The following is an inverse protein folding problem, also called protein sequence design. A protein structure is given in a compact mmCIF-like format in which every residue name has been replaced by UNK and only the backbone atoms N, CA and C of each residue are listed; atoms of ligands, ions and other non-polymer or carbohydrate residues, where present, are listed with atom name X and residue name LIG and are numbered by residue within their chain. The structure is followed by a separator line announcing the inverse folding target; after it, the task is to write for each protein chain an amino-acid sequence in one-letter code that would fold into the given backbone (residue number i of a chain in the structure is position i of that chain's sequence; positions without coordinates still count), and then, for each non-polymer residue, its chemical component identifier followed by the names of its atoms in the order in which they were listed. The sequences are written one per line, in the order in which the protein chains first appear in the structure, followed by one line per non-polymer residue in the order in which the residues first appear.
data_IF_069145349289
#
_entry.id   IF_069145349289
#
_cell.length_a   1.000
_cell.length_b   1.000
_cell.length_c   1.000
_cell.angle_alpha   90.00
_cell.angle_beta   90.00
_cell.angle_gamma   90.00
#
_symmetry.space_group_name_H-M   'P 1'
#
loop_
_entity.id
_entity.type
_entity.pdbx_description
1 polymer ?
#
# COMPACT_ATOMS: atom_id res chain seq x y z
N UNK A 1 -63.34 -52.24 -34.98
CA UNK A 1 -62.45 -50.92 -35.34
C UNK A 1 -61.88 -50.56 -33.53
N UNK A 2 -61.71 -51.29 -33.21
CA UNK A 2 -60.84 -50.94 -31.87
C UNK A 2 -59.34 -50.50 -31.83
N UNK A 3 -59.19 -49.38 -32.91
CA UNK A 3 -58.39 -48.44 -32.55
C UNK A 3 -58.29 -46.84 -32.45
N UNK A 4 -59.53 -46.64 -32.10
CA UNK A 4 -59.92 -45.18 -32.00
C UNK A 4 -60.17 -44.86 -30.48
N UNK A 5 -60.94 -45.91 -29.49
CA UNK A 5 -60.92 -45.82 -27.99
C UNK A 5 -59.65 -46.25 -27.63
N UNK A 6 -58.21 -46.92 -28.01
CA UNK A 6 -57.16 -46.78 -27.14
C UNK A 6 -56.57 -45.38 -27.53
N UNK A 7 -56.50 -44.39 -28.42
CA UNK A 7 -55.66 -43.53 -28.41
C UNK A 7 -56.90 -42.20 -27.69
N UNK A 8 -57.52 -42.51 -27.41
CA UNK A 8 -58.34 -41.55 -26.74
C UNK A 8 -58.06 -41.15 -25.21
N UNK A 9 -57.39 -42.42 -24.51
CA UNK A 9 -57.04 -42.44 -22.98
C UNK A 9 -55.93 -42.48 -22.96
N UNK A 10 -54.41 -42.26 -24.29
CA UNK A 10 -53.32 -41.47 -24.02
C UNK A 10 -53.01 -40.36 -24.18
N UNK A 11 -53.94 -39.58 -24.39
CA UNK A 11 -53.84 -37.93 -25.10
C UNK A 11 -54.36 -37.32 -23.65
N UNK A 12 -54.41 -37.08 -22.52
CA UNK A 12 -54.97 -36.63 -21.26
C UNK A 12 -53.80 -36.58 -20.46
N UNK A 13 -53.00 -36.80 -20.59
CA UNK A 13 -51.52 -36.09 -19.74
C UNK A 13 -49.95 -35.96 -20.25
N UNK A 14 -50.24 -34.59 -21.10
CA UNK A 14 -49.33 -33.87 -21.03
C UNK A 14 -49.90 -32.59 -21.24
N UNK A 15 -50.42 -32.36 -20.10
CA UNK A 15 -50.04 -30.44 -19.59
C UNK A 15 -48.69 -30.04 -20.04
N UNK A 16 -49.27 -28.96 -20.95
CA UNK A 16 -47.37 -28.29 -20.95
C UNK A 16 -47.10 -28.30 -19.61
N UNK A 17 -45.53 -28.30 -19.84
CA UNK A 17 -45.03 -28.13 -18.36
C UNK A 17 -45.08 -27.27 -17.62
N UNK A 18 -45.32 -25.64 -18.36
CA UNK A 18 -45.99 -24.39 -18.00
C UNK A 18 -47.13 -24.46 -17.32
N UNK A 19 -48.00 -25.78 -18.38
CA UNK A 19 -49.69 -25.41 -17.24
C UNK A 19 -49.47 -26.20 -15.92
N UNK A 20 -48.27 -27.26 -16.06
CA UNK A 20 -48.29 -28.11 -15.02
C UNK A 20 -47.79 -27.54 -14.02
N UNK A 21 -46.84 -26.30 -13.86
CA UNK A 21 -46.03 -25.32 -13.09
C UNK A 21 -47.13 -24.78 -12.42
N UNK A 22 -47.87 -23.78 -13.44
CA UNK A 22 -49.00 -23.14 -12.62
C UNK A 22 -49.99 -23.97 -12.15
N UNK A 23 -50.54 -24.95 -12.32
CA UNK A 23 -51.29 -25.98 -11.06
C UNK A 23 -50.69 -26.14 -10.25
N UNK A 24 -49.68 -26.50 -10.25
CA UNK A 24 -49.27 -26.70 -8.66
C UNK A 24 -49.68 -25.66 -8.07
N UNK A 25 -48.72 -24.72 -8.17
CA UNK A 25 -48.98 -23.67 -7.34
C UNK A 25 -50.07 -23.13 -6.57
N UNK A 26 -50.81 -22.92 -7.98
CA UNK A 26 -52.26 -22.99 -7.60
C UNK A 26 -52.71 -23.68 -6.33
N UNK A 27 -52.13 -24.90 -6.31
CA UNK A 27 -53.03 -26.23 -5.69
C UNK A 27 -52.53 -25.91 -4.32
N UNK A 28 -51.16 -25.43 -4.16
CA UNK A 28 -50.17 -25.30 -2.79
C UNK A 28 -50.20 -23.44 -2.37
N UNK A 29 -51.25 -23.07 -2.94
CA UNK A 29 -50.81 -21.80 -2.79
C UNK A 29 -50.78 -21.02 -1.49
N UNK A 30 -51.93 -21.23 -0.62
CA UNK A 30 -51.80 -21.19 1.09
C UNK A 30 -50.70 -21.66 1.48
N UNK A 31 -50.36 -22.80 1.34
CA UNK A 31 -48.97 -23.46 1.66
C UNK A 31 -47.82 -22.41 1.77
N UNK A 32 -47.70 -21.71 0.10
CA UNK A 32 -46.56 -21.16 0.01
C UNK A 32 -46.81 -19.49 0.19
N UNK A 33 -47.84 -19.02 0.30
CA UNK A 33 -48.16 -18.28 0.88
C UNK A 33 -48.17 -17.47 2.59
N UNK A 34 -48.21 -19.03 3.21
CA UNK A 34 -47.85 -19.17 4.85
C UNK A 34 -46.34 -19.13 4.97
N UNK A 35 -45.93 -20.10 3.88
CA UNK A 35 -44.41 -20.57 4.39
C UNK A 35 -43.55 -19.52 3.78
N UNK A 36 -43.33 -18.19 3.15
CA UNK A 36 -43.02 -17.48 2.52
C UNK A 36 -43.14 -16.22 3.51
N UNK A 37 -44.38 -15.89 3.99
CA UNK A 37 -44.70 -15.10 4.74
C UNK A 37 -44.46 -15.38 6.68
N UNK A 38 -44.56 -16.64 6.92
CA UNK A 38 -43.37 -16.94 8.36
C UNK A 38 -42.00 -16.65 8.29
N UNK A 39 -41.43 -17.25 7.31
CA UNK A 39 -40.08 -17.03 7.16
C UNK A 39 -39.45 -15.34 7.13
N UNK A 40 -40.42 -14.44 6.64
CA UNK A 40 -39.91 -13.48 6.44
C UNK A 40 -40.33 -12.52 7.52
N UNK A 41 -41.75 -12.86 8.48
CA UNK A 41 -41.66 -12.26 9.81
C UNK A 41 -40.64 -12.89 10.51
N UNK A 42 -39.56 -14.07 10.15
CA UNK A 42 -38.73 -14.35 11.21
C UNK A 42 -37.79 -13.91 10.94
N UNK A 43 -37.27 -13.62 9.74
CA UNK A 43 -36.14 -12.80 9.06
C UNK A 43 -36.30 -11.15 9.86
N UNK A 44 -37.37 -10.62 9.43
CA UNK A 44 -37.66 -9.12 9.96
C UNK A 44 -37.46 -8.86 11.42
N UNK A 45 -38.51 -9.81 11.97
CA UNK A 45 -37.78 -9.53 13.58
C UNK A 45 -36.71 -9.80 13.92
N UNK A 46 -35.64 -11.02 13.57
CA UNK A 46 -34.42 -10.88 13.19
C UNK A 46 -33.46 -10.08 13.57
N UNK A 47 -33.98 -8.99 12.04
CA UNK A 47 -33.42 -7.78 11.86
C UNK A 47 -34.20 -6.44 12.40
N UNK A 48 -34.48 -6.85 13.41
CA UNK A 48 -35.06 -5.71 14.66
C UNK A 48 -34.00 -6.18 15.67
N UNK A 49 -34.23 -7.19 15.99
CA UNK A 49 -33.07 -7.35 17.61
C UNK A 49 -31.85 -7.07 17.59
N UNK A 50 -31.21 -7.67 16.19
CA UNK A 50 -29.89 -7.83 16.07
C UNK A 50 -29.35 -6.49 16.42
N UNK A 51 -28.20 -6.24 16.59
CA UNK A 51 -27.51 -5.27 17.12
C UNK A 51 -27.42 -4.15 15.78
N UNK A 52 -27.72 -2.65 15.99
CA UNK A 52 -27.49 -1.53 15.07
C UNK A 52 -26.08 -1.23 15.19
N UNK A 53 -25.24 -0.93 13.65
CA UNK A 53 -24.06 -0.44 13.52
C UNK A 53 -24.06 0.91 12.97
N UNK A 54 -24.17 1.22 13.50
CA UNK A 54 -22.89 3.27 12.86
C UNK A 54 -21.82 2.98 11.57
N UNK A 55 -21.87 3.47 11.12
CA UNK A 55 -20.88 3.98 10.33
C UNK A 55 -20.23 5.20 10.36
N UNK A 56 -19.33 5.61 10.79
CA UNK A 56 -18.74 6.92 10.61
C UNK A 56 -17.33 7.28 10.10
N UNK A 57 -16.96 7.93 9.02
CA UNK A 57 -15.90 7.86 8.24
C UNK A 57 -15.51 9.43 8.20
N UNK A 58 -13.85 9.05 8.38
CA UNK A 58 -12.95 10.24 8.34
C UNK A 58 -12.20 10.52 6.59
N UNK A 59 -11.79 11.66 6.04
CA UNK A 59 -11.47 11.87 5.09
C UNK A 59 -9.96 12.39 4.94
N UNK A 60 -9.05 11.74 4.25
CA UNK A 60 -7.42 12.45 4.69
C UNK A 60 -6.74 12.48 3.45
N UNK A 61 -5.93 13.50 2.80
CA UNK A 61 -5.31 13.66 1.89
C UNK A 61 -4.00 13.64 2.28
N UNK A 62 -2.72 13.21 1.98
CA UNK A 62 -1.08 13.37 1.72
C UNK A 62 -1.13 14.66 1.51
N UNK A 63 -0.36 15.22 2.68
CA UNK A 63 0.15 16.57 2.57
C UNK A 63 1.13 16.75 1.53
N UNK A 64 1.15 17.77 0.71
CA UNK A 64 2.76 17.61 -0.48
C UNK A 64 3.86 17.64 0.38
N UNK A 65 4.66 17.04 0.32
CA UNK A 65 5.95 17.12 0.79
C UNK A 65 6.85 17.93 -0.56
N UNK A 66 7.10 18.73 -0.54
CA UNK A 66 8.44 19.01 -1.07
C UNK A 66 9.62 18.36 -0.88
N UNK A 67 9.92 17.49 -1.48
CA UNK A 67 10.84 16.62 -1.60
C UNK A 67 12.62 17.04 -1.93
N UNK A 68 13.33 16.94 -0.71
CA UNK A 68 14.89 17.69 -0.94
C UNK A 68 15.62 17.52 -1.86
N UNK A 69 15.50 16.86 -3.03
CA UNK A 69 15.85 16.16 -4.85
C UNK A 69 14.95 17.14 -5.24
N UNK A 70 13.67 17.56 -5.12
CA UNK A 70 12.77 18.16 -6.09
C UNK A 70 13.38 19.45 -5.89
N UNK A 71 13.73 20.68 -5.08
CA UNK A 71 13.94 21.99 -4.50
C UNK A 71 15.55 21.96 -5.44
N UNK A 72 16.13 20.92 -5.55
CA UNK A 72 17.53 21.15 -6.07
C UNK A 72 17.56 20.37 -7.40
N UNK A 73 17.64 21.94 -8.31
CA UNK A 73 17.93 21.29 -9.87
C UNK A 73 16.75 20.46 -10.75
N UNK A 74 15.53 20.74 -11.26
CA UNK A 74 14.75 20.77 -12.22
C UNK A 74 14.81 19.07 -12.21
N UNK A 75 15.37 18.41 -11.77
CA UNK A 75 14.47 17.09 -11.66
C UNK A 75 12.82 16.02 -11.43
N UNK A 76 12.03 17.25 -11.34
CA UNK A 76 10.89 16.95 -11.42
C UNK A 76 10.44 17.20 -12.50
N UNK A 77 11.15 17.38 -13.51
CA UNK A 77 10.90 16.88 -15.24
C UNK A 77 11.16 15.50 -15.32
N UNK A 78 12.29 14.72 -14.94
CA UNK A 78 12.47 13.66 -15.44
C UNK A 78 11.51 12.19 -14.82
N UNK A 79 11.33 12.94 -13.45
CA UNK A 79 9.95 12.11 -12.70
C UNK A 79 8.52 12.34 -13.38
N UNK A 80 8.66 13.76 -13.64
CA UNK A 80 7.44 13.62 -15.23
C UNK A 80 7.56 13.13 -16.28
N UNK A 81 8.64 13.16 -16.63
CA UNK A 81 8.62 12.32 -17.97
C UNK A 81 8.88 11.30 -17.66
N UNK A 82 9.36 10.43 -16.80
CA UNK A 82 8.94 8.90 -16.64
C UNK A 82 7.38 8.69 -16.04
N UNK A 83 6.64 9.36 -15.45
CA UNK A 83 5.04 9.32 -15.01
C UNK A 83 4.07 9.81 -16.30
N UNK A 84 5.01 10.16 -17.54
CA UNK A 84 4.06 11.00 -18.68
C UNK A 84 3.41 9.24 -19.63
N UNK A 85 4.17 8.63 -19.58
CA UNK A 85 3.29 7.21 -19.89
C UNK A 85 2.00 6.71 -18.90
N UNK A 86 1.11 7.38 -19.01
CA UNK A 86 -0.19 7.00 -18.51
C UNK A 86 -0.44 5.37 -18.23
N UNK A 87 0.32 4.62 -19.01
CA UNK A 87 0.22 3.20 -18.25
C UNK A 87 0.97 2.70 -17.39
N UNK A 88 2.38 3.05 -17.32
CA UNK A 88 3.43 2.69 -15.97
C UNK A 88 3.04 3.29 -14.43
N UNK A 89 2.55 4.38 -14.97
CA UNK A 89 2.09 5.19 -13.59
C UNK A 89 0.88 4.25 -12.50
N UNK A 90 0.54 3.73 -13.51
CA UNK A 90 -0.16 2.70 -12.53
C UNK A 90 -0.08 1.24 -12.36
N UNK A 91 1.18 1.05 -12.55
CA UNK A 91 2.08 -0.09 -12.17
C UNK A 91 3.05 0.60 -10.96
N UNK A 92 3.09 1.52 -10.31
CA UNK A 92 3.64 1.95 -9.68
C UNK A 92 3.26 2.53 -8.06
N UNK A 93 2.01 2.09 -8.17
CA UNK A 93 0.48 2.71 -7.51
C UNK A 93 1.33 4.13 -7.02
N UNK A 94 0.15 4.39 -6.03
CA UNK A 94 0.21 5.95 -5.67
C UNK A 94 1.18 5.38 -3.77
N UNK A 95 2.25 5.49 -4.13
CA UNK A 95 3.09 5.30 -3.16
C UNK A 95 2.96 5.55 -2.21
N UNK A 96 2.80 7.53 -1.39
CA UNK A 96 2.39 8.04 -0.14
C UNK A 96 1.12 7.92 0.17
N UNK A 97 -0.07 6.97 -0.54
CA UNK A 97 -0.93 6.61 -0.12
C UNK A 97 -0.79 5.11 0.41
N UNK A 98 -0.43 4.45 -0.92
CA UNK A 98 0.05 2.88 -0.13
C UNK A 98 0.45 2.93 1.11
N UNK A 99 1.52 3.47 1.17
CA UNK A 99 2.64 3.72 2.51
C UNK A 99 1.27 4.02 3.80
N UNK A 100 0.32 4.90 3.50
CA UNK A 100 -0.36 5.46 4.87
C UNK A 100 -1.46 4.23 4.92
N UNK A 101 -1.60 3.43 3.75
CA UNK A 101 -2.65 2.07 4.24
C UNK A 101 -1.90 1.23 4.73
N UNK A 102 -0.94 1.45 4.57
CA UNK A 102 -0.09 0.33 5.06
C UNK A 102 0.06 0.45 6.44
N UNK A 103 0.64 1.41 6.93
CA UNK A 103 0.60 2.15 8.51
C UNK A 103 -0.91 2.07 9.52
N UNK A 104 -1.77 2.73 8.59
CA UNK A 104 -3.08 2.16 9.51
C UNK A 104 -3.29 0.88 9.37
N UNK A 105 -2.76 0.03 8.73
CA UNK A 105 -2.68 -1.52 8.73
C UNK A 105 -2.47 -2.34 9.41
N UNK A 106 -1.16 -2.01 9.93
CA UNK A 106 -0.09 -2.36 10.85
C UNK A 106 -0.56 -2.54 12.37
N UNK A 107 -0.01 -3.43 12.49
CA UNK A 107 -0.53 -4.34 14.50
C UNK A 107 -0.66 -3.26 15.35
N UNK A 108 0.65 -2.38 14.95
CA UNK A 108 0.91 -1.19 15.85
C UNK A 108 -0.43 0.08 15.95
N UNK A 109 -0.87 0.01 15.06
CA UNK A 109 -2.10 1.30 15.04
C UNK A 109 -3.25 0.64 15.96
N UNK A 110 -3.68 -0.59 15.04
CA UNK A 110 -4.93 -1.35 15.52
C UNK A 110 -4.71 -1.62 16.92
N UNK A 111 -3.43 -1.75 17.78
CA UNK A 111 -3.23 -2.43 19.25
C UNK A 111 -3.62 -1.37 19.57
N UNK A 112 -2.93 0.07 19.16
CA UNK A 112 -3.36 1.65 20.34
C UNK A 112 -4.79 1.64 20.15
N UNK A 113 -5.37 1.60 18.86
CA UNK A 113 -7.19 1.81 18.84
C UNK A 113 -7.56 0.64 19.89
N UNK A 114 -7.20 -0.39 19.82
CA UNK A 114 -7.79 -1.30 20.85
C UNK A 114 -7.86 -1.09 22.32
N UNK A 115 -6.44 -0.70 22.82
CA UNK A 115 -6.29 -0.28 23.97
C UNK A 115 -7.38 1.21 24.36
N UNK A 116 -7.41 2.40 23.08
CA UNK A 116 -7.43 3.76 23.91
C UNK A 116 -9.36 3.40 23.90
N UNK A 117 -9.55 2.20 23.39
CA UNK A 117 -11.01 2.45 23.00
C UNK A 117 -11.77 1.06 24.56
N UNK A 118 -10.90 0.44 24.76
CA UNK A 118 -11.03 -0.76 25.26
C UNK A 118 -11.85 -2.12 24.83
N UNK A 119 -11.74 -2.33 23.54
CA UNK A 119 -12.00 -2.55 22.77
C UNK A 119 -12.54 -4.46 22.91
N UNK A 120 -11.66 -4.93 23.83
CA UNK A 120 -12.20 -6.41 24.84
C UNK A 120 -13.36 -6.18 25.67
N UNK A 121 -13.37 -5.57 25.77
CA UNK A 121 -14.93 -5.26 27.31
C UNK A 121 -15.92 -4.41 26.11
N UNK A 122 -15.36 -3.78 25.15
CA UNK A 122 -17.03 -3.36 24.00
C UNK A 122 -17.06 -4.49 22.58
N UNK A 123 -16.24 -5.57 22.97
CA UNK A 123 -16.67 -7.11 22.40
C UNK A 123 -16.94 -7.75 22.58
N UNK A 124 -16.87 -7.81 24.20
CA UNK A 124 -17.55 -9.22 24.97
C UNK A 124 -16.10 -10.48 24.48
N UNK A 125 -14.92 -10.36 24.59
CA UNK A 125 -13.87 -11.02 24.19
C UNK A 125 -12.42 -11.08 25.15
N UNK A 126 -13.31 -10.92 26.44
CA UNK A 126 -12.43 -11.00 27.39
C UNK A 126 -11.30 -12.29 27.15
N UNK A 127 -12.26 -13.10 27.00
CA UNK A 127 -10.97 -14.71 27.72
C UNK A 127 -11.04 -15.09 25.69
N UNK A 128 -11.23 -14.38 24.95
CA UNK A 128 -10.57 -14.92 23.37
C UNK A 128 -9.31 -14.12 23.23
N UNK A 129 -8.65 -15.02 22.70
CA UNK A 129 -7.79 -14.31 21.68
C UNK A 129 -7.08 -13.34 21.19
N UNK A 130 -6.03 -12.60 21.18
CA UNK A 130 -5.84 -11.74 20.77
C UNK A 130 -6.11 -11.46 19.37
N UNK A 131 -5.35 -12.43 18.74
CA UNK A 131 -5.46 -12.21 17.03
C UNK A 131 -7.29 -12.51 16.76
N UNK A 132 -8.22 -12.80 17.55
CA UNK A 132 -9.64 -13.06 17.10
C UNK A 132 -10.17 -11.69 17.06
N UNK A 133 -9.86 -10.35 18.08
CA UNK A 133 -10.17 -9.62 18.68
C UNK A 133 -9.49 -8.15 17.67
N UNK A 134 -8.33 -8.87 16.91
CA UNK A 134 -7.83 -7.66 15.64
C UNK A 134 -8.57 -8.12 14.54
N UNK A 135 -8.97 -9.62 14.35
CA UNK A 135 -9.77 -9.93 13.15
C UNK A 135 -11.50 -9.19 13.22
N UNK A 136 -11.74 -9.24 14.45
CA UNK A 136 -13.23 -8.49 14.67
C UNK A 136 -13.06 -7.05 14.23
N UNK A 137 -12.05 -6.33 14.63
CA UNK A 137 -11.41 -4.78 14.27
C UNK A 137 -11.74 -4.27 13.00
N UNK A 138 -10.69 -5.36 12.29
CA UNK A 138 -10.25 -5.38 10.92
C UNK A 138 -11.46 -5.05 9.96
N UNK A 139 -12.48 -6.02 10.37
CA UNK A 139 -13.63 -6.25 10.11
C UNK A 139 -14.49 -5.21 9.91
N UNK A 140 -14.68 -4.48 10.80
CA UNK A 140 -15.56 -2.93 11.17
C UNK A 140 -14.76 -2.30 10.97
N UNK A 141 -13.50 -2.39 10.31
CA UNK A 141 -12.53 -0.97 9.60
C UNK A 141 -12.62 -0.88 7.70
N UNK A 142 -13.10 -0.32 7.07
CA UNK A 142 -13.11 0.00 5.77
C UNK A 142 -12.46 1.44 5.45
N UNK A 143 -10.88 0.73 5.13
CA UNK A 143 -10.16 1.96 4.28
C UNK A 143 -9.85 1.91 2.79
N UNK A 144 -10.27 2.79 2.04
CA UNK A 144 -10.25 2.84 0.55
C UNK A 144 -9.25 3.97 -0.02
N UNK A 145 -8.81 4.20 -1.08
CA UNK A 145 -8.19 5.48 -1.31
C UNK A 145 -9.18 5.69 -2.93
N UNK A 146 -9.61 6.76 -2.40
CA UNK A 146 -10.90 7.73 -3.87
C UNK A 146 -9.77 8.06 -5.32
N UNK A 147 -10.49 8.40 -6.35
CA UNK A 147 -9.73 8.59 -7.53
C UNK A 147 -9.30 9.64 -7.58
N UNK A 148 -9.29 10.82 -6.42
CA UNK A 148 -8.51 11.70 -6.43
C UNK A 148 -6.95 11.74 -5.27
N UNK A 149 -6.95 10.30 -4.82
CA UNK A 149 -6.12 10.06 -3.87
C UNK A 149 -6.12 10.35 -2.45
N UNK A 150 -7.63 11.07 -2.50
CA UNK A 150 -7.90 11.00 -1.03
C UNK A 150 -8.35 9.34 -0.18
N UNK A 151 -7.48 9.28 1.11
CA UNK A 151 -7.90 8.44 1.74
C UNK A 151 -8.90 8.03 2.96
N UNK A 152 -9.94 6.83 2.62
CA UNK A 152 -11.60 7.28 3.35
C UNK A 152 -11.09 6.08 4.24
N UNK A 153 -11.36 6.35 5.31
CA UNK A 153 -11.30 5.68 6.97
C UNK A 153 -12.87 5.53 7.28
N UNK A 154 -13.12 4.51 7.51
CA UNK A 154 -14.75 4.01 7.40
C UNK A 154 -14.62 3.43 8.88
N UNK A 155 -15.16 3.68 10.17
CA UNK A 155 -15.05 2.56 10.61
C UNK A 155 -16.75 2.54 11.49
N UNK A 156 -16.94 1.43 12.02
CA UNK A 156 -18.39 0.67 12.04
C UNK A 156 -18.59 0.40 13.65
N UNK A 157 -19.20 0.91 14.28
CA UNK A 157 -19.59 0.20 15.42
C UNK A 157 -21.05 0.47 16.42
N UNK A 158 -21.43 -0.04 17.43
CA UNK A 158 -22.28 -0.55 18.27
C UNK A 158 -22.93 1.23 18.77
N UNK A 159 -22.09 1.66 19.02
CA UNK A 159 -22.08 2.95 19.78
C UNK A 159 -21.92 3.91 18.45
N UNK A 160 -22.39 5.45 18.23
CA UNK A 160 -22.26 6.04 17.57
C UNK A 160 -20.93 7.14 17.42
N UNK A 161 -20.76 7.12 18.56
CA UNK A 161 -20.07 8.35 19.36
C UNK A 161 -18.68 7.86 19.08
N UNK A 162 -18.59 6.37 19.37
CA UNK A 162 -17.53 5.54 19.44
C UNK A 162 -16.80 5.38 17.50
N UNK A 163 -18.12 4.96 17.24
CA UNK A 163 -17.49 5.25 15.49
C UNK A 163 -16.67 5.84 14.90
N UNK A 164 -17.11 7.53 15.40
CA UNK A 164 -16.46 8.73 14.99
C UNK A 164 -15.11 8.66 16.12
N UNK A 165 -15.25 8.82 17.05
CA UNK A 165 -14.11 9.17 17.50
C UNK A 165 -12.51 8.16 17.18
N UNK A 166 -13.49 6.83 16.95
CA UNK A 166 -12.26 5.74 16.24
C UNK A 166 -12.19 5.75 15.05
N UNK A 167 -12.58 6.73 14.12
CA UNK A 167 -12.70 6.69 12.87
C UNK A 167 -11.38 8.44 12.53
N UNK A 168 -11.66 9.26 13.71
CA UNK A 168 -10.80 9.93 13.62
C UNK A 168 -9.59 9.47 14.51
N UNK A 169 -9.29 8.85 15.78
CA UNK A 169 -8.41 8.27 16.20
C UNK A 169 -7.30 7.36 15.49
N UNK A 170 -7.86 7.28 14.21
CA UNK A 170 -6.79 6.38 12.97
C UNK A 170 -6.38 7.99 12.01
N UNK A 171 -6.75 8.62 12.16
CA UNK A 171 -6.15 9.52 11.18
C UNK A 171 -4.90 10.25 12.47
N UNK A 172 -5.08 10.27 13.74
CA UNK A 172 -4.18 10.50 14.72
C UNK A 172 -3.02 9.80 14.55
N UNK A 173 -3.17 8.77 14.34
CA UNK A 173 -2.46 7.25 14.42
C UNK A 173 -1.46 6.96 13.49
N UNK A 174 -2.35 7.76 12.54
CA UNK A 174 -1.43 7.78 11.14
C UNK A 174 -0.62 9.27 11.00
N UNK A 175 -0.96 9.86 11.39
CA UNK A 175 -0.09 11.11 11.58
C UNK A 175 0.98 11.12 12.18
N UNK A 176 0.85 10.51 13.49
CA UNK A 176 1.87 10.19 14.56
C UNK A 176 2.77 9.81 14.23
N UNK A 177 2.51 8.21 13.52
CA UNK A 177 2.89 7.05 13.35
C UNK A 177 4.54 7.48 11.81
N UNK A 178 3.65 8.39 10.65
CA UNK A 178 4.11 9.18 9.50
C UNK A 178 4.98 10.23 10.41
N UNK A 179 4.70 11.04 11.08
CA UNK A 179 5.32 12.37 11.50
C UNK A 179 6.91 11.62 12.17
N UNK A 180 6.36 10.43 12.93
CA UNK A 180 7.93 10.17 13.82
C UNK A 180 8.66 9.45 12.90
N UNK A 181 8.18 8.41 11.61
CA UNK A 181 9.09 7.81 10.54
C UNK A 181 9.74 8.87 9.84
N UNK A 182 9.15 10.22 9.46
CA UNK A 182 10.01 11.55 8.77
C UNK A 182 10.83 12.47 9.89
N UNK A 183 10.97 12.40 11.06
CA UNK A 183 11.96 12.94 12.08
C UNK A 183 13.12 11.61 12.24
N UNK A 184 12.38 10.52 11.99
CA UNK A 184 13.63 9.44 12.37
C UNK A 184 14.46 9.56 10.63
N UNK A 185 14.16 9.54 10.04
CA UNK A 185 14.74 9.61 8.37
C UNK A 185 15.46 10.51 8.37
N UNK A 186 14.79 12.11 8.70
CA UNK A 186 15.53 13.18 8.31
C UNK A 186 16.52 13.10 9.20
N UNK A 187 16.76 13.01 10.35
CA UNK A 187 17.50 12.72 11.21
C UNK A 187 18.66 12.21 10.45
N UNK A 188 18.56 10.55 10.61
CA UNK A 188 19.37 10.05 9.88
C UNK A 188 20.07 10.04 8.47
N UNK A 189 19.51 11.28 8.00
CA UNK A 189 19.97 11.55 6.49
C UNK A 189 20.93 12.88 7.22
N UNK A 190 20.45 13.75 8.28
CA UNK A 190 20.94 14.65 8.33
C UNK A 190 22.73 14.04 8.96
N UNK A 191 22.27 13.60 9.76
CA UNK A 191 23.55 12.94 10.33
C UNK A 191 24.68 12.24 9.36
N UNK A 192 23.95 11.13 8.34
CA UNK A 192 24.88 11.22 7.38
C UNK A 192 25.48 12.22 6.54
N UNK A 193 24.67 13.50 5.99
CA UNK A 193 25.28 14.57 5.46
C UNK A 193 26.42 15.29 5.85
N UNK A 194 25.96 15.14 7.54
CA UNK A 194 26.90 15.77 8.00
C UNK A 194 28.31 15.33 8.52
N UNK A 195 28.47 13.96 8.45
CA UNK A 195 29.42 12.87 7.91
C UNK A 195 30.84 13.57 7.63
N UNK A 196 30.01 13.48 5.91
CA UNK A 196 30.54 13.98 4.78
C UNK A 196 30.64 15.43 4.81
N UNK A 197 30.02 16.48 5.36
CA UNK A 197 30.80 17.99 5.47
C UNK A 197 31.87 17.29 6.10
N UNK A 198 31.63 16.96 7.22
CA UNK A 198 33.37 17.41 8.59
C UNK A 198 34.14 16.78 7.90
N UNK A 199 34.00 15.35 7.05
CA UNK A 199 34.94 15.26 6.62
C UNK A 199 35.63 15.47 5.09
N UNK A 200 35.20 16.28 4.51
CA UNK A 200 35.55 17.03 3.52
C UNK A 200 35.64 18.39 3.88
N UNK A 201 35.87 19.16 5.45
CA UNK A 201 36.49 19.67 5.70
C UNK A 201 37.87 19.43 6.23
N UNK A 202 37.89 18.36 6.95
CA UNK A 202 39.22 17.86 7.39
C UNK A 202 39.88 17.47 6.00
N UNK A 203 39.62 16.84 5.42
CA UNK A 203 40.37 16.54 3.70
C UNK A 203 40.69 17.92 3.04
N UNK A 204 40.08 18.94 3.25
CA UNK A 204 40.38 20.65 2.67
C UNK A 204 41.57 21.10 3.68
N UNK A 205 41.80 20.94 4.73
CA UNK A 205 42.37 21.47 5.57
C UNK A 205 43.58 20.68 5.39
N UNK A 206 44.08 19.29 5.13
CA UNK A 206 44.81 18.41 5.30
C UNK A 206 45.66 18.69 3.90
N UNK A 207 45.22 18.94 3.12
CA UNK A 207 45.35 19.22 1.38
C UNK A 207 46.08 20.37 0.82
N UNK A 208 45.05 21.95 1.58
CA UNK A 208 45.82 22.85 1.85
C UNK A 208 47.05 22.69 2.45
N UNK A 209 47.40 22.26 3.64
CA UNK A 209 48.66 22.18 4.54
C UNK A 209 49.79 21.81 3.89
N UNK A 210 49.05 20.63 2.59
CA UNK A 210 50.18 19.66 2.15
C UNK A 210 50.54 21.13 1.11
N UNK A 211 49.59 21.58 0.26
CA UNK A 211 49.88 22.40 -0.99
C UNK A 211 50.72 23.42 -0.03
N UNK A 212 50.46 24.27 0.93
CA UNK A 212 51.68 24.97 1.40
C UNK A 212 53.06 24.61 1.53
N UNK A 213 53.05 23.29 2.31
CA UNK A 213 54.48 23.28 2.67
C UNK A 213 55.03 22.86 1.18
N UNK A 214 54.63 22.04 0.31
CA UNK A 214 55.11 22.24 -0.91
C UNK A 214 55.41 23.50 -1.46
N UNK A 215 54.56 24.19 -1.63
CA UNK A 215 54.84 25.93 -2.33
C UNK A 215 56.03 26.40 -1.62
N UNK A 216 56.13 26.18 -0.01
CA UNK A 216 57.15 26.77 0.79
C UNK A 216 58.54 26.22 0.13
N UNK A 217 58.56 24.96 0.41
CA UNK A 217 59.51 24.17 -0.09
C UNK A 217 60.45 24.04 -1.70
N UNK A 218 59.21 23.88 -2.56
CA UNK A 218 59.51 24.40 -3.51
C UNK A 218 59.48 25.35 -4.92
N UNK A 219 59.08 26.31 -4.15
CA UNK A 219 58.70 27.71 -4.85
C UNK A 219 58.14 27.68 -6.38
N UNK A 220 56.65 27.10 -5.93
CA UNK A 220 55.88 26.79 -6.81
C UNK A 220 54.61 27.56 -6.71
N UNK A 221 54.06 28.73 -7.90
CA UNK A 221 52.84 29.41 -7.38
C UNK A 221 52.02 28.94 -8.56
N UNK A 222 52.21 29.02 -9.68
CA UNK A 222 51.24 28.65 -11.03
C UNK A 222 50.95 27.59 -11.47
N UNK A 223 49.56 27.15 -11.57
CA UNK A 223 48.85 26.18 -12.71
C UNK A 223 48.69 26.87 -14.09
N UNK A 224 49.28 25.98 -15.08
CA UNK A 224 48.59 26.34 -15.87
C UNK A 224 47.20 26.47 -16.42
N UNK A 225 46.63 27.41 -17.15
CA UNK A 225 44.99 27.40 -16.94
C UNK A 225 44.76 26.49 -18.23
N UNK A 226 45.22 25.46 -18.77
CA UNK A 226 44.81 24.52 -20.02
C UNK A 226 44.37 23.52 -18.73
N UNK A 227 45.26 23.22 -17.42
CA UNK A 227 45.57 22.18 -16.78
C UNK A 227 44.43 22.48 -15.53
N UNK A 228 43.97 23.97 -15.52
CA UNK A 228 43.35 24.39 -14.44
C UNK A 228 41.28 23.83 -15.03
N UNK A 229 41.40 24.36 -16.23
CA UNK A 229 40.43 23.63 -17.07
C UNK A 229 39.88 22.46 -16.79
N UNK A 230 40.73 21.43 -17.27
CA UNK A 230 40.49 20.29 -17.27
C UNK A 230 40.39 19.30 -15.39
N UNK A 231 41.03 19.77 -14.61
CA UNK A 231 41.07 20.17 -13.08
C UNK A 231 39.34 20.66 -12.91
N UNK A 232 39.08 21.93 -12.85
CA UNK A 232 37.83 22.27 -12.68
C UNK A 232 36.33 21.27 -13.22
N UNK A 233 36.71 20.81 -14.76
CA UNK A 233 35.37 19.64 -15.09
C UNK A 233 35.36 18.01 -14.56
N UNK A 234 36.51 18.25 -13.98
CA UNK A 234 36.94 16.91 -13.67
C UNK A 234 36.09 17.13 -11.67
N UNK A 235 36.46 17.86 -10.77
CA UNK A 235 36.37 18.19 -10.06
C UNK A 235 34.76 18.46 -9.95
N UNK A 236 33.89 19.06 -10.93
CA UNK A 236 32.32 19.27 -11.01
C UNK A 236 31.64 17.89 -11.27
N UNK A 237 32.30 16.92 -12.18
CA UNK A 237 31.87 15.44 -12.21
C UNK A 237 32.02 14.27 -10.91
N UNK A 238 33.12 15.25 -9.87
CA UNK A 238 32.99 14.77 -8.77
C UNK A 238 31.89 14.63 -7.57
N UNK A 239 31.54 16.03 -7.84
CA UNK A 239 30.44 17.23 -7.22
C UNK A 239 28.93 16.18 -7.88
N UNK A 240 29.13 15.91 -9.11
CA UNK A 240 27.89 15.18 -9.58
C UNK A 240 27.65 13.96 -9.01
N UNK A 241 28.82 12.82 -9.00
CA UNK A 241 28.89 11.83 -8.49
C UNK A 241 28.24 11.81 -6.81
N UNK A 242 29.17 12.78 -5.86
CA UNK A 242 28.70 12.92 -4.76
C UNK A 242 27.84 12.71 -4.91
N UNK A 243 27.21 14.04 -5.17
CA UNK A 243 25.25 14.32 -5.24
C UNK A 243 24.32 12.78 -5.11
N UNK A 244 25.16 12.00 -6.64
CA UNK A 244 24.01 10.92 -6.55
C UNK A 244 24.05 10.01 -5.88
N UNK A 245 25.73 9.87 -5.29
CA UNK A 245 25.89 9.19 -4.56
C UNK A 245 25.06 9.40 -2.76
N UNK A 246 24.64 10.53 -2.40
CA UNK A 246 23.61 11.03 -1.89
C UNK A 246 22.80 10.44 -1.62
N UNK A 247 21.62 10.63 -3.07
CA UNK A 247 20.87 10.39 -3.43
C UNK A 247 20.49 8.90 -3.36
N UNK A 248 21.66 8.23 -3.98
CA UNK A 248 21.29 6.63 -3.38
C UNK A 248 21.29 6.07 -2.06
N UNK A 249 22.00 6.70 -1.13
CA UNK A 249 21.92 6.22 0.41
C UNK A 249 20.62 7.12 0.95
N UNK A 250 20.31 8.30 0.36
CA UNK A 250 19.01 8.31 0.94
C UNK A 250 17.78 7.62 0.53
N UNK A 251 17.66 7.07 -1.03
CA UNK A 251 16.92 5.94 -1.20
C UNK A 251 17.03 4.50 -0.70
N UNK A 252 18.51 4.17 -0.02
CA UNK A 252 18.45 2.98 0.33
C UNK A 252 18.03 2.85 2.15
N UNK A 253 18.18 4.08 2.78
CA UNK A 253 17.36 4.35 3.74
C UNK A 253 16.34 4.70 4.10
N UNK A 254 15.52 4.66 2.47
CA UNK A 254 13.69 4.42 2.63
C UNK A 254 13.02 3.65 2.12
N UNK A 255 14.01 3.35 1.13
CA UNK A 255 13.27 1.94 0.46
C UNK A 255 14.15 0.66 0.76
N UNK A 256 13.72 -0.65 0.06
CA UNK A 256 14.30 -1.30 0.39
C UNK A 256 15.48 -1.70 -1.02
N UNK A 257 16.64 -2.42 -0.65
CA UNK A 257 17.52 -2.81 -1.50
C UNK A 257 16.89 -3.23 -2.73
N UNK A 258 15.80 -3.60 -2.98
CA UNK A 258 15.26 -4.47 -4.32
C UNK A 258 13.94 -3.42 -4.74
N UNK A 259 14.27 -2.14 -4.63
CA UNK A 259 13.21 -1.37 -5.29
C UNK A 259 13.98 -0.91 -6.09
N UNK A 260 13.32 -0.64 -7.45
CA UNK A 260 13.80 -0.46 -8.90
C UNK A 260 14.42 1.13 -8.76
N UNK A 261 13.79 2.06 -7.59
CA UNK A 261 14.91 3.93 -8.02
C UNK A 261 15.84 3.02 -7.33
N UNK A 262 16.35 2.49 -6.35
CA UNK A 262 17.52 1.78 -5.82
C UNK A 262 18.50 1.13 -6.76
N UNK A 263 18.02 0.71 -7.50
CA UNK A 263 18.88 0.29 -8.68
C UNK A 263 19.16 0.71 -9.94
N UNK A 264 18.22 1.60 -10.08
CA UNK A 264 18.61 2.99 -11.29
C UNK A 264 19.48 3.83 -10.64
N UNK A 265 19.32 4.41 -9.37
CA UNK A 265 20.08 5.24 -8.55
C UNK A 265 22.13 4.60 -8.78
N UNK A 266 21.76 3.33 -8.54
CA UNK A 266 22.76 2.12 -8.08
C UNK A 266 23.77 2.18 -9.82
N UNK A 267 22.54 2.35 -10.40
CA UNK A 267 23.69 2.06 -12.06
C UNK A 267 23.72 3.56 -12.36
N UNK A 268 23.69 4.66 -12.42
CA UNK A 268 24.00 5.86 -12.25
C UNK A 268 25.38 6.39 -11.75
N UNK A 269 25.45 5.89 -10.67
CA UNK A 269 26.54 5.97 -9.49
C UNK A 269 27.69 5.25 -10.48
N UNK A 270 27.65 4.01 -10.79
CA UNK A 270 28.60 3.12 -10.83
C UNK A 270 28.29 3.56 -12.81
N UNK A 271 27.92 4.44 -13.47
CA UNK A 271 28.33 5.10 -14.45
C UNK A 271 28.81 6.01 -14.85
N UNK A 272 28.70 7.11 -13.61
CA UNK A 272 29.25 8.19 -13.53
C UNK A 272 31.05 7.54 -13.26
N UNK A 273 31.12 6.72 -12.29
CA UNK A 273 32.52 6.09 -11.74
C UNK A 273 33.51 5.76 -12.97
N UNK A 274 32.45 5.29 -13.85
CA UNK A 274 33.35 4.44 -14.97
C UNK A 274 33.29 6.00 -15.92
N UNK A 275 33.15 7.03 -15.98
CA UNK A 275 33.51 7.85 -16.58
C UNK A 275 34.45 8.53 -15.88
N UNK A 276 34.70 8.70 -14.87
CA UNK A 276 35.35 9.61 -13.61
C UNK A 276 36.65 8.77 -14.13
N UNK A 277 36.59 7.41 -13.77
CA UNK A 277 38.21 6.48 -13.78
C UNK A 277 38.73 6.25 -15.37
N UNK A 278 37.59 6.45 -16.33
CA UNK A 278 38.20 6.34 -17.96
C UNK A 278 38.62 7.86 -17.80
N UNK A 279 38.18 9.09 -16.93
CA UNK A 279 38.97 10.77 -18.01
C UNK A 279 40.28 10.19 -16.60
N UNK A 280 40.44 9.41 -15.51
CA UNK A 280 41.57 9.43 -14.90
C UNK A 280 42.46 8.68 -15.03
N UNK A 281 42.33 7.64 -15.69
CA UNK A 281 42.80 6.89 -16.99
C UNK A 281 43.91 7.16 -18.12
N UNK A 282 42.70 7.97 -18.99
CA UNK A 282 42.99 8.88 -20.11
C UNK A 282 43.98 10.51 -19.80
N UNK A 283 43.31 10.75 -18.40
CA UNK A 283 44.53 11.78 -17.48
C UNK A 283 45.41 11.49 -16.91
N UNK A 284 45.89 10.23 -16.88
CA UNK A 284 47.18 9.79 -16.09
C UNK A 284 47.87 9.91 -17.55
N UNK A 285 47.56 9.94 -19.18
CA UNK A 285 48.91 10.14 -20.01
C UNK A 285 48.65 12.11 -19.59
N UNK A 286 48.86 12.37 -18.50
CA UNK A 286 49.54 13.57 -18.93
C UNK A 286 51.05 13.45 -20.08
N UNK A 287 50.39 14.16 -20.47
CA UNK A 287 51.75 14.47 -21.76
C UNK A 287 53.47 14.76 -21.02
N UNK A 288 54.51 13.94 -21.11
CA UNK A 288 55.77 15.04 -20.80
C UNK A 288 55.46 16.89 -21.00
N UNK A 289 54.77 17.05 -21.84
CA UNK A 289 54.90 18.70 -22.36
C UNK A 289 53.52 19.03 -21.02
N UNK A 290 52.48 18.59 -20.69
CA UNK A 290 52.15 19.10 -19.37
C UNK A 290 52.76 18.90 -18.16
N UNK A 291 53.62 18.21 -18.11
CA UNK A 291 54.59 18.58 -17.04
C UNK A 291 55.64 19.48 -16.85
N UNK A 292 55.53 19.75 -18.30
CA UNK A 292 56.65 20.59 -18.48
C UNK A 292 56.65 21.93 -18.68
N UNK A 293 55.42 22.20 -18.86
CA UNK A 293 54.73 23.25 -18.82
C UNK A 293 54.47 24.43 -17.15
N UNK A 294 55.26 23.70 -16.35
CA UNK A 294 55.31 24.17 -15.46
C UNK A 294 56.76 24.82 -14.82
N UNK A 295 57.03 25.79 -15.24
CA UNK A 295 58.23 26.60 -15.63
C UNK A 295 59.50 26.04 -14.75
N UNK A 296 58.95 25.32 -12.83
CA UNK A 296 59.88 25.07 -11.98
C UNK A 296 60.52 23.98 -11.94
N UNK A 297 59.73 22.98 -12.92
CA UNK A 297 59.80 21.30 -12.85
C UNK A 297 59.85 20.59 -14.36
N UNK A 298 60.66 21.47 -15.06
CA UNK A 298 61.05 20.22 -16.12
C UNK A 298 62.36 19.60 -16.24
N UNK A 299 62.91 19.56 -14.57
CA UNK A 299 64.10 18.99 -14.03
C UNK A 299 63.72 18.19 -12.98
N UNK A 300 62.00 17.67 -12.99
CA UNK A 300 61.74 16.85 -12.09
C UNK A 300 60.49 17.08 -12.11
N UNK A 301 60.12 15.57 -12.71
CA UNK A 301 58.74 15.25 -13.38
C UNK A 301 57.66 15.15 -12.08
N UNK A 302 58.62 13.89 -11.38
CA UNK A 302 57.69 13.48 -10.25
C UNK A 302 57.34 15.05 -9.01
N UNK A 303 58.27 15.88 -9.25
CA UNK A 303 57.25 16.91 -7.99
C UNK A 303 56.29 17.80 -8.85
N UNK A 304 56.21 17.85 -10.52
CA UNK A 304 55.49 18.69 -10.88
C UNK A 304 54.19 17.01 -10.56
N UNK A 305 54.07 15.92 -11.03
CA UNK A 305 52.68 15.01 -10.67
C UNK A 305 52.05 15.62 -9.42
N UNK A 306 53.43 15.53 -8.26
CA UNK A 306 52.80 15.65 -7.34
C UNK A 306 52.09 16.96 -6.90
N UNK A 307 52.60 17.77 -6.94
CA UNK A 307 52.13 19.36 -7.05
C UNK A 307 50.56 19.04 -7.63
N UNK A 308 50.30 18.89 -8.77
CA UNK A 308 49.45 18.37 -9.49
C UNK A 308 47.87 17.47 -9.26
N UNK A 309 49.05 16.35 -8.69
CA UNK A 309 47.58 15.43 -7.50
C UNK A 309 47.04 16.14 -6.32
N UNK A 310 48.25 17.01 -5.65
CA UNK A 310 46.73 18.24 -4.74
C UNK A 310 46.21 18.94 -4.71
N UNK A 311 46.83 19.93 -6.43
CA UNK A 311 46.21 20.70 -6.33
C UNK A 311 44.50 19.88 -7.18
N UNK A 312 44.72 18.74 -7.69
CA UNK A 312 43.18 18.00 -8.21
C UNK A 312 42.51 17.57 -7.23
N UNK A 313 43.23 17.15 -6.05
CA UNK A 313 42.87 16.61 -5.12
C UNK A 313 41.31 18.15 -4.18
N UNK A 314 42.25 18.99 -4.04
CA UNK A 314 42.43 19.89 -3.69
C UNK A 314 40.82 20.42 -4.44
N UNK A 315 41.00 20.63 -5.78
CA UNK A 315 39.72 21.26 -6.27
C UNK A 315 38.42 20.64 -6.00
N UNK A 316 38.61 18.88 -6.71
CA UNK A 316 37.47 18.14 -6.42
C UNK A 316 37.04 18.15 -4.72
N UNK A 317 37.71 18.60 -3.79
CA UNK A 317 37.20 18.94 -2.27
C UNK A 317 36.50 19.84 -2.23
N UNK A 318 36.87 21.08 -2.99
CA UNK A 318 35.97 22.44 -2.86
C UNK A 318 35.05 22.11 -3.52
N UNK A 319 34.49 21.47 -5.15
CA UNK A 319 33.83 21.11 -5.44
C UNK A 319 32.41 20.45 -5.15
N UNK A 320 32.94 19.33 -3.78
CA UNK A 320 32.31 18.63 -3.03
C UNK A 320 31.98 19.35 -2.03
N UNK A 321 32.55 20.81 -1.26
CA UNK A 321 32.09 21.50 -0.20
C UNK A 321 30.96 21.96 -0.67
N UNK A 322 30.73 22.82 -2.28
CA UNK A 322 30.03 23.67 -2.62
C UNK A 322 28.67 23.00 -2.88
N UNK A 323 28.40 21.58 -2.92
CA UNK A 323 27.51 21.07 -3.47
C UNK A 323 27.22 20.47 -1.57
N UNK A 324 28.02 19.90 -0.85
CA UNK A 324 27.21 19.24 0.83
C UNK A 324 26.75 20.39 1.09
N UNK A 325 27.57 21.58 1.63
CA UNK A 325 27.00 22.41 2.10
C UNK A 325 25.48 23.24 2.12
N UNK A 326 25.22 23.31 0.56
CA UNK A 326 23.76 23.50 0.94
C UNK A 326 22.57 22.48 1.07
N UNK A 327 23.12 20.90 0.96
CA UNK A 327 22.66 19.65 1.45
C UNK A 327 22.53 19.55 2.89
N UNK A 328 23.66 20.14 3.80
CA UNK A 328 23.62 19.73 4.91
C UNK A 328 22.71 21.26 5.86
N UNK A 329 22.94 22.15 5.04
CA UNK A 329 22.31 23.19 6.04
C UNK A 329 20.29 22.87 5.47
N UNK A 330 19.87 22.53 4.45
CA UNK A 330 18.76 21.74 4.14
C UNK A 330 18.39 21.01 5.08
N UNK A 331 18.84 19.88 5.71
CA UNK A 331 19.01 18.83 6.32
C UNK A 331 18.56 18.98 7.36
N UNK A 332 19.38 20.36 8.01
CA UNK A 332 19.20 20.78 9.92
C UNK A 332 17.85 21.11 9.29
N UNK A 333 17.49 21.71 8.58
CA UNK A 333 15.81 22.52 8.23
C UNK A 333 15.17 21.18 8.55
N UNK A 334 15.20 20.41 7.60
CA UNK A 334 14.06 19.47 7.35
C UNK A 334 14.33 18.20 9.05
N UNK A 335 14.91 18.33 9.40
CA UNK A 335 15.19 17.22 10.60
C UNK A 335 13.93 18.08 11.44
N UNK A 336 14.25 19.42 11.67
CA UNK A 336 13.68 20.53 12.77
C UNK A 336 12.08 20.77 12.63
N UNK A 337 11.61 20.25 10.96
CA UNK A 337 10.36 20.87 10.41
C UNK A 337 9.56 19.68 10.50
N UNK A 338 8.09 19.94 11.24
CA UNK A 338 7.69 19.21 12.22
C UNK A 338 5.98 19.71 11.31
N UNK A 339 5.96 19.04 10.03
CA UNK A 339 4.77 19.28 9.16
C UNK A 339 3.54 18.09 9.66
N UNK A 340 2.64 18.64 9.44
CA UNK A 340 1.43 17.49 9.54
C UNK A 340 1.67 16.49 8.70
N UNK A 341 1.66 15.42 7.98
CA UNK A 341 1.78 14.03 7.28
C UNK A 341 0.75 14.01 6.62
N UNK A 342 -0.71 14.19 6.95
CA UNK A 342 -2.09 14.57 6.78
C UNK A 342 -2.71 15.42 6.71
N UNK A 343 -3.44 16.16 5.65
CA UNK A 343 -4.23 17.10 5.75
C UNK A 343 -5.46 16.81 5.54
N UNK A 344 -6.36 16.80 6.45
CA UNK A 344 -7.98 16.25 7.16
C UNK A 344 -8.65 16.96 6.35
N UNK A 345 -9.35 16.38 5.46
CA UNK A 345 -10.57 16.98 4.58
C UNK A 345 -11.60 17.08 5.15
N UNK A 346 -11.72 15.85 6.33
CA UNK A 346 -13.24 15.73 6.56
C UNK A 346 -12.93 15.14 7.96
N UNK A 347 -13.38 15.50 9.02
CA UNK A 347 -13.73 14.89 10.52
C UNK A 347 -14.80 14.06 10.47
N UNK A 348 -14.65 12.46 10.61
CA UNK A 348 -15.59 11.90 11.30
C UNK A 348 -16.84 12.71 12.40
N UNK A 349 -17.58 12.77 11.96
CA UNK A 349 -18.98 12.59 12.92
C UNK A 349 -19.75 11.70 13.13
N UNK A 350 -20.73 11.46 14.31
CA UNK A 350 -21.37 10.71 15.02
C UNK A 350 -22.62 10.28 13.82
N UNK A 351 -23.02 9.16 13.53
CA UNK A 351 -23.74 9.02 12.47
C UNK A 351 -25.33 9.15 12.65
N UNK A 352 -25.44 9.58 11.68
CA UNK A 352 -27.33 10.24 12.58
C UNK A 352 -27.81 8.43 11.93
N UNK A 353 -27.57 7.55 11.13
CA UNK A 353 -28.45 6.88 10.78
C UNK A 353 -27.40 5.24 11.14
N UNK A 354 -28.46 4.68 11.17
CA UNK A 354 -27.47 2.45 11.03
C UNK A 354 -27.73 2.53 9.74
N UNK A 355 -26.07 2.21 9.85
CA UNK A 355 -25.63 1.18 8.47
C UNK A 355 -26.11 -0.02 8.21
N UNK A 356 -26.05 -1.09 9.22
CA UNK A 356 -26.36 -2.15 9.59
C UNK A 356 -27.28 -2.67 10.53
N UNK A 357 -28.06 -3.47 10.52
CA UNK A 357 -28.59 -4.29 9.28
C UNK A 357 -29.70 -3.55 8.80
N UNK A 358 -29.53 -3.34 7.25
CA UNK A 358 -30.89 -2.80 6.32
C UNK A 358 -31.76 -3.51 6.35
N UNK A 359 -32.82 -3.36 6.96
CA UNK A 359 -34.33 -4.15 6.82
C UNK A 359 -34.60 -4.74 5.62
N UNK A 360 -34.35 -3.60 5.03
CA UNK A 360 -34.81 -3.94 3.32
C UNK A 360 -34.51 -4.99 2.60
N UNK A 361 -33.05 -4.93 2.98
CA UNK A 361 -32.27 -6.10 2.44
C UNK A 361 -32.43 -7.47 3.06
N UNK A 362 -32.44 -7.64 4.38
CA UNK A 362 -32.78 -8.82 4.69
C UNK A 362 -34.23 -9.43 4.47
N UNK A 363 -35.39 -8.70 4.54
CA UNK A 363 -36.39 -8.90 3.55
C UNK A 363 -36.70 -8.92 2.34
N UNK A 364 -35.84 -8.49 1.40
CA UNK A 364 -35.50 -9.02 -0.24
C UNK A 364 -35.04 -10.48 0.06
N UNK A 365 -33.99 -10.41 0.82
CA UNK A 365 -33.11 -11.73 0.40
C UNK A 365 -34.24 -13.01 1.00
N UNK A 366 -34.50 -12.44 2.16
CA UNK A 366 -35.62 -13.80 2.92
C UNK A 366 -37.16 -14.16 2.14
N UNK A 367 -37.29 -13.24 1.17
CA UNK A 367 -38.57 -13.54 0.40
C UNK A 367 -38.23 -14.13 -0.85
N UNK A 368 -37.11 -13.70 -1.64
CA UNK A 368 -36.27 -14.79 -2.39
C UNK A 368 -36.23 -16.05 -2.23
N UNK A 369 -35.08 -16.34 -0.95
CA UNK A 369 -34.72 -17.89 -0.66
C UNK A 369 -36.22 -18.49 -0.05
N UNK A 370 -37.33 -18.14 0.61
CA UNK A 370 -38.48 -18.45 1.21
C UNK A 370 -39.57 -18.97 -0.44
N UNK A 371 -39.36 -17.96 -1.41
CA UNK A 371 -40.17 -18.49 -2.58
C UNK A 371 -39.17 -20.06 -3.10
N UNK A 372 -37.96 -19.87 -3.79
CA UNK A 372 -36.95 -20.93 -3.81
C UNK A 372 -37.17 -21.86 -3.30
N UNK A 373 -37.12 -21.95 -2.03
CA UNK A 373 -37.55 -23.12 -0.71
C UNK A 373 -38.68 -23.61 -1.17
N UNK A 374 -39.52 -22.53 -1.24
CA UNK A 374 -41.13 -23.38 -0.77
C UNK A 374 -41.56 -23.93 -2.23
N UNK A 375 -41.17 -23.43 -3.02
CA UNK A 375 -41.33 -24.12 -4.73
C UNK A 375 -41.01 -24.80 -5.14
N UNK A 376 -39.12 -25.49 -4.54
CA UNK A 376 -38.85 -26.77 -4.57
C UNK A 376 -39.45 -27.84 -3.95
N UNK A 377 -39.62 -27.45 -2.37
CA UNK A 377 -40.56 -28.14 -1.67
C UNK A 377 -41.88 -28.60 -2.49
N UNK A 378 -42.79 -27.78 -2.85
CA UNK A 378 -43.85 -27.92 -3.50
C UNK A 378 -43.88 -28.85 -4.62
N UNK A 379 -42.66 -28.81 -5.29
CA UNK A 379 -42.54 -29.48 -7.00
C UNK A 379 -41.88 -30.71 -6.30
N UNK A 380 -41.21 -31.09 -5.48
CA UNK A 380 -40.61 -32.31 -4.79
C UNK A 380 -41.85 -33.73 -4.61
N UNK A 381 -42.83 -32.24 -3.38
CA UNK A 381 -43.79 -33.40 -3.23
C UNK A 381 -44.81 -33.48 -3.83
N UNK A 382 -44.96 -32.81 -4.92
CA UNK A 382 -46.11 -33.29 -6.24
C UNK A 382 -45.47 -34.51 -7.63
N UNK A 383 -43.92 -34.06 -7.27
CA UNK A 383 -43.35 -35.53 -7.75
C UNK A 383 -43.88 -36.69 -6.79
N UNK A 384 -43.51 -36.63 -6.07
CA UNK A 384 -43.62 -37.65 -4.47
C UNK A 384 -44.99 -38.38 -4.99
N UNK A 385 -45.60 -37.48 -4.92
CA UNK A 385 -47.40 -37.92 -5.16
C UNK A 385 -47.55 -38.43 -6.77
N UNK A 386 -46.92 -38.11 -8.15
CA UNK A 386 -46.98 -38.57 -8.92
C UNK A 386 -46.18 -39.86 -9.01
N UNK A 387 -45.57 -39.98 -8.69
CA UNK A 387 -44.58 -41.28 -8.71
C UNK A 387 -45.49 -42.28 -7.65
N UNK A 388 -46.06 -41.72 -6.60
CA UNK A 388 -46.80 -42.92 -5.62
C UNK A 388 -48.16 -43.46 -6.54
N UNK A 389 -48.73 -42.57 -7.45
CA UNK A 389 -49.58 -43.12 -8.08
C UNK A 389 -49.45 -43.77 -9.56
N UNK A 390 -48.23 -43.07 -10.25
CA UNK A 390 -47.94 -44.14 -11.26
C UNK A 390 -46.65 -45.14 -11.51
N UNK A 391 -46.05 -45.51 -10.44
CA UNK A 391 -45.27 -46.29 -10.17
C UNK A 391 -45.04 -46.58 -8.60
N UNK A 392 -45.94 -47.29 -8.23
CA UNK A 392 -45.95 -47.72 -6.69
C UNK A 392 -44.36 -48.25 -6.41
N UNK A 393 -43.45 -49.45 -7.05
CA UNK A 393 -42.62 -49.65 -6.88
C UNK A 393 -41.03 -48.91 -6.94
N UNK A 394 -41.47 -48.01 -7.54
CA UNK A 394 -40.43 -46.76 -7.13
C UNK A 394 -40.73 -45.63 -6.02
N UNK A 395 -42.12 -45.46 -6.34
CA UNK A 395 -41.94 -44.60 -4.76
C UNK A 395 -41.50 -45.44 -3.35
N UNK A 396 -41.74 -47.10 -3.62
CA UNK A 396 -41.60 -48.00 -2.11
C UNK A 396 -39.86 -47.91 -2.06
N UNK A 397 -39.05 -47.53 -3.24
CA UNK A 397 -37.99 -47.72 -3.23
C UNK A 397 -37.17 -46.48 -2.94
N UNK A 398 -38.06 -45.28 -3.26
CA UNK A 398 -37.11 -43.66 -3.02
C UNK A 398 -37.65 -43.49 -1.18
N UNK A 399 -38.34 -44.13 -1.15
CA UNK A 399 -39.80 -44.16 0.44
C UNK A 399 -38.47 -44.63 1.32
N UNK A 400 -38.28 -45.92 0.85
CA UNK A 400 -37.52 -46.46 1.62
C UNK A 400 -35.87 -46.40 1.95
N UNK A 401 -35.42 -45.56 0.93
CA UNK A 401 -34.02 -45.28 0.99
C UNK A 401 -33.64 -44.13 1.30
N UNK A 402 -34.96 -43.03 1.70
CA UNK A 402 -35.03 -41.75 2.30
C UNK A 402 -35.53 -42.30 3.42
N UNK A 403 -35.72 -43.08 3.57
CA UNK A 403 -36.31 -43.16 5.75
C UNK A 403 -34.80 -44.03 5.97
N UNK A 404 -34.11 -44.74 5.36
CA UNK A 404 -32.68 -45.47 5.66
C UNK A 404 -31.66 -44.30 6.20
N UNK A 405 -31.50 -43.56 4.96
CA UNK A 405 -30.76 -42.31 4.90
C UNK A 405 -31.07 -41.24 6.40
N UNK A 406 -32.57 -41.03 6.72
CA UNK A 406 -32.83 -40.46 7.50
C UNK A 406 -32.48 -41.13 9.05
N UNK A 407 -32.90 -42.35 9.25
CA UNK A 407 -31.87 -43.12 10.44
C UNK A 407 -31.10 -43.08 10.63
N UNK A 408 -30.20 -43.07 9.78
CA UNK A 408 -28.54 -43.26 9.79
C UNK A 408 -28.27 -41.69 10.12
N UNK A 409 -28.57 -40.90 9.77
CA UNK A 409 -28.02 -39.07 9.89
C UNK A 409 -28.82 -39.21 11.39
N UNK A 410 -29.83 -39.46 11.75
CA UNK A 410 -30.56 -39.78 13.37
C UNK A 410 -29.38 -40.23 14.66
N UNK A 411 -28.99 -41.62 13.67
CA UNK A 411 -28.16 -42.49 14.49
C UNK A 411 -26.09 -41.85 14.92
N UNK A 412 -26.16 -40.90 13.86
CA UNK A 412 -24.80 -40.32 13.53
C UNK A 412 -24.79 -39.03 14.66
N UNK A 413 -25.94 -38.48 14.64
CA UNK A 413 -26.32 -36.99 15.35
C UNK A 413 -26.67 -37.39 17.34
N UNK A 414 -26.94 -38.62 17.35
CA UNK A 414 -27.34 -39.23 18.47
C UNK A 414 -26.07 -40.23 19.05
N UNK A 415 -25.21 -39.72 18.69
CA UNK A 415 -23.97 -40.97 19.19
C UNK A 415 -22.80 -39.64 19.42
N UNK A 416 -23.20 -38.01 19.45
CA UNK A 416 -22.43 -37.01 19.28
C UNK A 416 -22.74 -35.99 20.37
N UNK A 417 -23.86 -36.61 21.15
CA UNK A 417 -24.72 -35.63 22.98
C UNK A 417 -23.98 -36.47 23.80
#
# INVERSE_FOLDING_TARGET
MNNQETQIQEQKMTGSPLVEFVTTIVRYRYFLVIFILSITIIATVYALVAPKWYKSTSVVLAAEQSSLLGSLGGLSSIVKGFSASSGLASLTGNTETDRYLAILQSSTVYDNVIKKFNLREVYEMEDDYYEKLVKELQGNVNMEVGDEGQLIISVYDKDKQRAADMANYFVDQLNEVNTRMHVFNAKANREFIEKRYFKNLADIDSLEYAMRDFQEKYGVIAVPEQLKTTVTAMAAMYGQLVEKQLELKVLEQSLNENHPLVSISKAQVNELEKRINSMSTTGSKMTDDDVNLLIPFRQAPELGRNYLKIYRDLEIQYEILEFVTPLYEQAKVEEVRNTPSVLVLDYAGPAERKAKPKGTIYLAVSFIISSLLGLGFVFTKELLKKVEITSPDKYNFISTELRSDFNRIRRKVGKKG
#
